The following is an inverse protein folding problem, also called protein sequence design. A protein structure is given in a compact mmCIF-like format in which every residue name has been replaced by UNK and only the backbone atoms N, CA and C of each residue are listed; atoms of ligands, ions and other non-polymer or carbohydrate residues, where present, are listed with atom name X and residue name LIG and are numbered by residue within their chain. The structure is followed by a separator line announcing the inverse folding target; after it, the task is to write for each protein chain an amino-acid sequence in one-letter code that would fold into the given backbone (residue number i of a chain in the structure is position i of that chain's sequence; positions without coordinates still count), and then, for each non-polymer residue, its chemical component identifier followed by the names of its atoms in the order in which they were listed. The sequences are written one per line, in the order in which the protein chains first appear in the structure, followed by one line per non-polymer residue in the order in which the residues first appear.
data_IF_380612114793
#
_entry.id   IF_380612114793
#
_cell.length_a   1.000
_cell.length_b   1.000
_cell.length_c   1.000
_cell.angle_alpha   90.00
_cell.angle_beta   90.00
_cell.angle_gamma   90.00
#
_symmetry.space_group_name_H-M   'P 1'
#
loop_
_entity.id
_entity.type
_entity.pdbx_description
1 polymer ?
#
# COMPACT_ATOMS: atom_id res chain seq x y z
N UNK A 1 -14.07 -19.58 6.09
CA UNK A 1 -13.11 -18.78 6.50
C UNK A 1 -13.74 -17.01 6.67
N UNK A 2 -13.51 -16.89 8.24
CA UNK A 2 -13.43 -15.29 7.97
C UNK A 2 -12.68 -13.94 7.23
N UNK A 3 -12.81 -13.22 6.93
CA UNK A 3 -11.71 -12.27 6.34
C UNK A 3 -11.51 -10.97 7.65
N UNK A 4 -12.14 -11.48 8.42
CA UNK A 4 -12.37 -9.67 9.88
C UNK A 4 -10.46 -9.68 10.12
N UNK A 5 -9.67 -10.87 10.02
CA UNK A 5 -8.05 -10.60 10.16
C UNK A 5 -7.52 -9.25 8.98
N UNK A 6 -8.01 -9.95 7.56
CA UNK A 6 -7.84 -8.84 6.68
C UNK A 6 -8.36 -7.45 7.03
N UNK A 7 -9.56 -7.26 7.45
CA UNK A 7 -9.81 -5.89 7.63
C UNK A 7 -9.29 -4.91 9.02
N UNK A 8 -8.73 -6.03 10.04
CA UNK A 8 -8.47 -5.60 11.14
C UNK A 8 -6.79 -4.94 10.69
N UNK A 9 -5.93 -5.83 9.72
CA UNK A 9 -4.68 -5.37 9.19
C UNK A 9 -5.06 -4.06 8.14
N UNK A 10 -6.08 -4.05 7.51
CA UNK A 10 -6.30 -3.07 6.51
C UNK A 10 -6.73 -1.47 7.51
N UNK A 11 -7.36 -1.66 8.52
CA UNK A 11 -7.85 -0.34 9.40
C UNK A 11 -5.95 -0.08 10.16
N UNK A 12 -5.27 -0.79 10.66
CA UNK A 12 -4.24 -0.47 10.57
C UNK A 12 -2.95 -0.43 10.32
N UNK A 13 -2.68 -0.61 8.93
CA UNK A 13 -2.54 -0.32 8.22
C UNK A 13 -2.63 1.39 7.43
N UNK A 14 -3.83 1.59 7.62
CA UNK A 14 -4.57 2.88 7.32
C UNK A 14 -4.27 3.86 7.90
N UNK A 15 -4.37 3.50 9.62
CA UNK A 15 -3.93 4.55 10.63
C UNK A 15 -2.57 5.03 10.52
N UNK A 16 -1.72 3.92 10.03
CA UNK A 16 -0.13 4.75 9.81
C UNK A 16 0.05 5.61 8.81
N UNK A 17 -0.33 4.65 7.80
CA UNK A 17 -0.28 6.03 6.24
C UNK A 17 -1.00 6.94 6.73
N UNK A 18 -2.49 7.17 6.96
CA UNK A 18 -2.95 8.37 7.26
C UNK A 18 -1.95 9.67 8.49
N UNK A 19 -0.64 9.41 8.88
CA UNK A 19 -0.16 10.05 9.84
C UNK A 19 1.49 10.38 8.78
N UNK A 20 1.57 10.23 7.42
CA UNK A 20 3.04 9.76 7.32
C UNK A 20 2.76 11.42 6.44
N UNK A 21 3.50 12.09 6.39
CA UNK A 21 4.14 13.26 5.52
C UNK A 21 4.93 13.43 4.70
N UNK A 22 4.79 14.41 3.77
CA UNK A 22 5.97 14.61 2.53
C UNK A 22 7.21 14.65 3.05
N UNK A 23 7.17 15.49 4.25
CA UNK A 23 8.86 15.59 4.60
C UNK A 23 9.35 14.29 5.52
N UNK A 24 8.29 12.73 5.62
CA UNK A 24 8.79 11.90 5.59
C UNK A 24 8.90 10.85 4.58
N UNK A 25 9.03 10.90 3.61
CA UNK A 25 8.70 10.17 2.43
C UNK A 25 9.91 9.41 2.10
N UNK A 26 11.45 10.51 2.12
CA UNK A 26 12.69 9.86 2.15
C UNK A 26 13.70 9.83 3.18
N UNK A 27 12.74 9.34 4.69
CA UNK A 27 13.66 8.41 6.05
C UNK A 27 13.68 7.28 5.63
N UNK A 28 14.31 6.76 6.50
CA UNK A 28 14.75 5.42 6.55
C UNK A 28 14.03 4.81 6.82
N UNK A 29 13.44 3.56 7.02
CA UNK A 29 12.52 2.46 7.15
C UNK A 29 13.14 1.92 7.65
N UNK A 30 12.68 0.57 9.03
CA UNK A 30 13.33 -0.64 9.06
C UNK A 30 13.05 -2.02 8.04
N UNK A 31 12.64 -1.42 6.85
CA UNK A 31 12.37 -2.38 5.59
C UNK A 31 13.87 -1.93 5.07
N UNK A 32 14.89 -2.61 5.41
CA UNK A 32 16.36 -2.33 5.01
C UNK A 32 16.15 -2.29 3.46
N UNK A 33 17.08 -1.04 2.52
CA UNK A 33 17.22 -0.39 1.79
C UNK A 33 16.11 -0.05 1.44
N UNK A 34 14.85 0.19 2.05
CA UNK A 34 13.63 1.41 1.94
C UNK A 34 13.54 2.82 2.32
N UNK A 35 13.21 3.65 1.94
CA UNK A 35 12.22 4.86 2.51
C UNK A 35 11.71 4.60 2.78
N UNK A 36 10.63 5.51 3.55
CA UNK A 36 9.36 5.04 3.60
C UNK A 36 8.43 5.23 2.65
N UNK A 37 8.82 5.93 1.47
CA UNK A 37 8.07 6.07 -0.10
C UNK A 37 8.39 4.77 -0.44
N UNK A 38 9.19 3.70 -0.32
CA UNK A 38 9.54 2.42 -0.81
C UNK A 38 8.37 1.87 -0.15
N UNK A 39 8.28 1.63 1.13
CA UNK A 39 7.36 0.74 1.94
C UNK A 39 5.91 1.52 1.37
N UNK A 40 5.77 2.32 1.37
CA UNK A 40 4.20 3.06 0.89
C UNK A 40 4.09 2.32 -0.65
N UNK A 41 4.86 2.64 -1.33
CA UNK A 41 4.95 1.86 -2.83
C UNK A 41 4.38 0.71 -3.06
N UNK A 42 5.86 -0.50 -2.23
CA UNK A 42 5.19 -1.61 -1.99
C UNK A 42 3.78 -1.81 -1.41
N UNK A 43 3.26 -1.86 -0.49
CA UNK A 43 2.08 -1.75 0.30
C UNK A 43 1.30 -1.78 -0.70
N UNK A 44 0.40 -0.43 -0.87
CA UNK A 44 -0.60 -0.01 -1.95
C UNK A 44 -0.08 -1.06 -3.34
N UNK A 45 0.85 -1.14 -4.22
CA UNK A 45 1.20 -2.37 -5.11
C UNK A 45 1.26 -3.22 -4.78
N UNK A 46 1.12 -3.91 -3.47
CA UNK A 46 0.85 -5.53 -3.31
C UNK A 46 -1.02 -5.74 -3.02
N UNK A 47 -1.75 -4.37 -2.46
CA UNK A 47 -2.97 -5.02 -2.78
C UNK A 47 -3.53 -4.93 -4.41
N UNK A 48 -3.08 -4.31 -5.12
CA UNK A 48 -3.67 -4.10 -6.30
C UNK A 48 -2.46 -5.06 -7.30
N UNK A 49 -2.19 -6.08 -6.87
CA UNK A 49 -1.39 -7.17 -7.14
C UNK A 49 -1.82 -8.47 -6.76
N UNK A 50 -2.34 -8.39 -5.87
CA UNK A 50 -3.55 -9.41 -4.94
C UNK A 50 -5.38 -9.49 -5.86
N UNK A 51 -5.37 -8.22 -5.95
CA UNK A 51 -6.72 -8.15 -6.85
C UNK A 51 -6.69 -8.20 -7.86
N UNK A 52 -5.54 -7.93 -9.06
CA UNK A 52 -5.49 -8.40 -10.22
C UNK A 52 -5.69 -10.27 -10.20
N UNK A 53 -5.20 -11.17 -9.30
CA UNK A 53 -4.58 -12.16 -9.39
C UNK A 53 -5.97 -13.18 -8.86
N UNK A 54 -6.58 -12.31 -7.49
CA UNK A 54 -8.14 -12.92 -7.92
C UNK A 54 -9.52 -12.81 -8.88
N UNK A 55 -9.04 -11.51 -9.75
CA UNK A 55 -10.19 -11.59 -10.73
C UNK A 55 -8.90 -12.00 -12.37
N UNK A 56 -8.37 -13.14 -12.16
CA UNK A 56 -7.62 -13.86 -13.16
C UNK A 56 -7.11 -12.45 -14.25
N UNK A 57 -6.34 -11.82 -13.58
CA UNK A 57 -6.14 -10.61 -14.44
C UNK A 57 -4.01 -10.76 -14.26
N UNK A 58 -3.73 -10.50 -15.25
CA UNK A 58 -1.92 -10.26 -15.03
C UNK A 58 -1.92 -8.97 -14.41
N UNK A 59 -1.13 -8.77 -12.63
CA UNK A 59 -0.88 -7.71 -12.33
C UNK A 59 -0.05 -6.76 -13.18
N UNK A 60 -0.50 -5.18 -12.83
CA UNK A 60 0.32 -4.20 -14.06
C UNK A 60 1.70 -4.15 -12.98
N UNK A 61 2.59 -4.27 -14.41
CA UNK A 61 4.09 -4.22 -14.35
C UNK A 61 4.33 -3.01 -14.03
N UNK A 62 5.06 -2.25 -13.03
CA UNK A 62 6.01 -0.99 -13.80
C UNK A 62 5.76 -0.68 -12.01
N UNK A 63 6.61 0.09 -11.83
CA UNK A 63 7.37 1.28 -10.31
C UNK A 63 6.51 2.23 -10.32
N UNK A 64 5.08 2.10 -10.08
CA UNK A 64 3.88 3.40 -9.91
C UNK A 64 4.36 3.61 -8.85
N UNK A 65 4.69 5.34 -8.93
CA UNK A 65 5.02 5.75 -7.99
C UNK A 65 3.57 6.51 -7.00
N UNK A 66 3.11 5.77 -5.89
CA UNK A 66 1.45 5.89 -5.55
C UNK A 66 2.05 7.17 -4.34
N UNK A 67 3.25 7.04 -3.95
CA UNK A 67 3.87 7.68 -2.20
C UNK A 67 3.95 9.72 -2.84
N UNK A 68 3.91 9.32 -4.30
CA UNK A 68 3.71 10.70 -5.05
C UNK A 68 2.85 11.44 -4.45
N UNK A 69 1.40 11.01 -4.46
CA UNK A 69 0.27 11.06 -4.73
C UNK A 69 -0.45 11.30 -3.13
N UNK A 70 -1.78 11.02 -3.44
CA UNK A 70 -2.48 10.74 -1.99
C UNK A 70 -2.55 8.98 -1.95
N UNK A 71 -1.23 8.94 -1.53
CA UNK A 71 -1.19 7.63 -1.06
C UNK A 71 -2.10 6.41 -0.20
N UNK A 72 -3.39 7.27 0.96
CA UNK A 72 -4.27 6.71 1.40
C UNK A 72 -5.31 6.66 0.61
N UNK A 73 -5.68 7.42 -0.34
CA UNK A 73 -6.40 7.10 -1.15
C UNK A 73 -6.88 5.91 -1.97
N UNK A 74 -5.16 5.73 -2.56
CA UNK A 74 -4.88 4.80 -3.60
C UNK A 74 -5.06 3.00 -2.60
N UNK A 75 -4.21 3.03 -1.10
CA UNK A 75 -4.47 2.50 -0.43
C UNK A 75 -6.14 2.03 -0.44
N UNK A 76 -6.86 2.58 -0.07
CA UNK A 76 -8.66 2.90 0.56
C UNK A 76 -9.50 1.83 -0.84
N UNK A 77 -9.04 2.56 -2.05
CA UNK A 77 -9.22 2.29 -2.97
C UNK A 77 -8.81 0.49 -3.50
N UNK A 78 -7.60 0.09 -3.75
CA UNK A 78 -7.45 -1.61 -3.53
C UNK A 78 -7.83 -2.43 -2.25
N UNK A 79 -8.25 -1.43 -1.23
CA UNK A 79 -8.79 -2.56 -0.27
C UNK A 79 -10.28 -2.54 -0.32
N UNK A 80 -11.14 -2.27 -1.01
CA UNK A 80 -12.42 -2.00 -1.41
C UNK A 80 -12.84 -2.95 -2.48
N UNK A 81 -11.83 -3.42 -3.21
CA UNK A 81 -11.63 -3.86 -4.60
C UNK A 81 -11.74 -5.20 -4.69
#
# INVERSE_FOLDING_TARGET
MSTAPLQQAIAATRGVLANVTADQLQNASPCDSWDVAGVINHVVGAQHFFVAGMKGQRPAGGDTNWAEGDFVAAFDEAAAA
#
